data_IF_835918917923
#
_entry.id   IF_835918917923
#
_cell.length_a   1.000
_cell.length_b   1.000
_cell.length_c   1.000
_cell.angle_alpha   90.00
_cell.angle_beta   90.00
_cell.angle_gamma   90.00
#
_symmetry.space_group_name_H-M   'P 1'
#
loop_
_entity.id
_entity.type
_entity.pdbx_description
1 polymer ?
#
# COMPACT_ATOMS: atom_id res chain seq x y z
N UNK A 1 -5.76 -9.97 2.62
CA UNK A 1 -4.24 -10.15 3.21
C UNK A 1 -4.41 -9.82 4.88
N UNK A 2 -4.40 -10.75 5.78
CA UNK A 2 -4.57 -10.76 7.10
C UNK A 2 -3.63 -10.86 8.06
N UNK A 3 -2.12 -11.14 7.45
CA UNK A 3 -0.99 -11.57 8.22
C UNK A 3 -0.28 -10.07 8.66
N UNK A 4 0.37 -9.69 7.52
CA UNK A 4 1.54 -9.17 7.67
C UNK A 4 1.37 -7.55 7.89
N UNK A 5 0.05 -7.54 7.43
CA UNK A 5 -0.42 -5.74 7.30
C UNK A 5 -1.32 -5.50 8.86
N UNK A 6 -1.44 -6.84 9.53
CA UNK A 6 -2.50 -6.38 10.31
C UNK A 6 -1.35 -5.27 11.76
N UNK A 7 -2.41 -4.47 12.24
CA UNK A 7 -1.73 -3.70 13.42
C UNK A 7 -1.38 -4.38 14.38
N UNK A 8 -1.90 -5.94 15.17
CA UNK A 8 -0.85 -6.24 16.01
C UNK A 8 0.20 -7.09 15.34
N UNK A 9 0.35 -7.42 14.44
CA UNK A 9 1.81 -7.98 13.75
C UNK A 9 2.60 -6.49 13.48
N UNK A 10 2.29 -5.27 12.68
CA UNK A 10 3.06 -4.69 12.72
C UNK A 10 3.80 -4.03 14.03
N UNK A 11 2.70 -3.63 15.30
CA UNK A 11 2.90 -3.39 16.74
C UNK A 11 4.22 -4.45 17.16
N UNK A 12 4.20 -5.80 16.95
CA UNK A 12 4.67 -6.71 17.66
C UNK A 12 6.56 -6.21 16.58
N UNK A 13 6.08 -6.13 15.17
CA UNK A 13 7.40 -5.91 14.75
C UNK A 13 8.56 -4.65 14.97
N UNK A 14 7.29 -3.54 15.25
CA UNK A 14 8.01 -2.47 16.01
C UNK A 14 8.26 -2.16 17.21
N UNK A 15 8.49 -3.32 18.47
CA UNK A 15 8.62 -2.81 19.21
C UNK A 15 8.08 -1.66 20.29
N UNK A 16 9.19 -1.03 20.86
CA UNK A 16 9.48 0.18 21.12
C UNK A 16 8.49 1.20 20.44
N UNK A 17 8.79 1.20 19.02
CA UNK A 17 8.45 2.23 18.34
C UNK A 17 6.63 2.02 17.95
N UNK A 18 6.02 1.01 18.32
CA UNK A 18 4.60 0.87 17.61
C UNK A 18 3.60 1.52 18.28
N UNK A 19 3.78 2.88 17.60
CA UNK A 19 3.00 4.09 18.01
C UNK A 19 1.94 4.01 16.76
N UNK A 20 0.74 4.78 16.90
CA UNK A 20 -0.41 4.49 15.90
C UNK A 20 0.10 5.47 14.29
N UNK A 21 0.97 6.49 14.53
CA UNK A 21 1.79 7.16 13.54
C UNK A 21 2.55 5.84 12.52
N UNK A 22 3.33 5.62 13.32
CA UNK A 22 4.25 4.47 12.73
C UNK A 22 3.74 3.29 12.18
N UNK A 23 2.77 2.53 12.66
CA UNK A 23 1.63 1.34 12.36
C UNK A 23 1.40 1.95 10.66
N UNK A 24 0.94 3.42 10.90
CA UNK A 24 0.22 3.69 9.47
C UNK A 24 1.39 4.07 8.45
N UNK A 25 2.69 4.47 8.77
CA UNK A 25 4.01 4.40 7.94
C UNK A 25 4.53 3.42 7.71
N UNK A 26 4.50 2.14 8.67
CA UNK A 26 4.68 1.46 7.99
C UNK A 26 3.86 0.35 7.08
N UNK A 27 2.89 0.62 7.17
CA UNK A 27 1.63 -0.16 5.80
C UNK A 27 1.63 1.00 4.94
N UNK A 28 2.13 2.29 4.49
CA UNK A 28 2.61 2.94 3.27
C UNK A 28 3.56 2.44 3.11
N UNK A 29 4.68 2.08 3.74
CA UNK A 29 5.89 1.58 2.98
C UNK A 29 5.62 0.28 2.75
N UNK A 30 5.22 -0.54 3.06
CA UNK A 30 4.78 -1.81 2.35
C UNK A 30 3.99 -1.55 1.00
N UNK A 31 2.89 -1.05 0.78
CA UNK A 31 2.50 -0.26 -0.55
C UNK A 31 3.90 0.35 -1.04
N UNK A 32 4.36 0.68 -0.71
CA UNK A 32 5.57 1.46 -1.57
C UNK A 32 6.60 -0.05 -2.30
N UNK A 33 6.78 -0.80 -1.43
CA UNK A 33 7.26 -2.08 -1.82
C UNK A 33 6.51 -3.04 -2.46
N UNK A 34 4.88 -3.03 -2.29
CA UNK A 34 4.27 -3.61 -3.45
C UNK A 34 4.78 -3.12 -4.39
N UNK A 35 4.48 -1.72 -4.90
CA UNK A 35 4.99 -1.00 -6.42
C UNK A 35 5.77 -0.81 -6.93
N UNK A 36 7.34 -1.38 -6.13
CA UNK A 36 8.60 -1.60 -6.54
C UNK A 36 8.42 -2.99 -6.91
N UNK A 37 8.05 -4.29 -6.39
CA UNK A 37 7.78 -5.31 -7.13
C UNK A 37 6.78 -5.44 -8.06
N UNK A 38 6.00 -4.38 -7.98
CA UNK A 38 4.92 -4.75 -9.71
C UNK A 38 5.88 -3.94 -11.27
N UNK A 39 6.87 -3.12 -10.54
CA UNK A 39 7.87 -2.45 -11.22
C UNK A 39 8.65 -3.49 -12.13
N UNK A 40 9.62 -3.86 -10.69
CA UNK A 40 10.39 -5.00 -11.40
C UNK A 40 9.93 -5.96 -12.20
N UNK A 41 8.74 -6.32 -11.99
CA UNK A 41 8.68 -7.59 -12.68
C UNK A 41 8.40 -7.36 -14.40
N UNK A 42 9.60 -7.30 -15.24
CA UNK A 42 9.45 -7.63 -16.60
C UNK A 42 8.72 -7.76 -17.41
N UNK A 43 7.92 -9.10 -17.22
CA UNK A 43 7.39 -9.90 -18.27
C UNK A 43 6.02 -9.46 -18.03
N UNK A 44 5.23 -9.00 -17.08
CA UNK A 44 3.81 -8.43 -16.52
C UNK A 44 3.74 -8.14 -15.50
N UNK A 45 3.07 -6.78 -15.77
CA UNK A 45 2.86 -5.88 -14.22
C UNK A 45 1.61 -6.44 -13.74
N UNK A 46 1.57 -7.45 -12.48
CA UNK A 46 1.06 -7.88 -11.70
C UNK A 46 0.08 -7.54 -10.29
N UNK A 47 -0.67 -6.81 -11.11
CA UNK A 47 -1.42 -5.64 -10.15
C UNK A 47 -2.50 -6.15 -8.92
N UNK A 48 -1.96 -7.60 -8.72
CA UNK A 48 -3.29 -8.03 -8.19
C UNK A 48 -3.12 -7.90 -6.03
N UNK A 49 -1.79 -7.82 -5.71
CA UNK A 49 -1.68 -7.03 -4.65
C UNK A 49 -1.76 -5.82 -4.33
N UNK A 50 -1.74 -5.02 -5.64
CA UNK A 50 -2.07 -3.45 -5.74
C UNK A 50 -3.51 -3.74 -5.13
N UNK A 51 -4.70 -3.96 -6.35
CA UNK A 51 -5.53 -4.11 -5.52
C UNK A 51 -6.53 -4.87 -4.41
N UNK A 52 -5.89 -5.95 -3.94
CA UNK A 52 -6.09 -6.00 -2.97
C UNK A 52 -5.65 -5.14 -1.72
N UNK A 53 -4.41 -4.28 -1.57
CA UNK A 53 -4.16 -3.56 -0.63
C UNK A 53 -5.33 -2.06 -0.66
N UNK A 54 -5.77 -2.14 -2.44
CA UNK A 54 -6.61 -0.78 -2.25
C UNK A 54 -8.03 -1.18 -1.57
N UNK A 55 -8.48 -2.21 -1.89
CA UNK A 55 -9.99 -2.78 -0.65
C UNK A 55 -9.67 -3.38 0.33
N UNK A 56 -8.45 -3.29 0.78
CA UNK A 56 -8.06 -3.61 2.26
C UNK A 56 -8.00 -2.31 3.43
N UNK A 57 -7.50 -1.54 2.40
CA UNK A 57 -7.28 -0.28 2.91
C UNK A 57 -7.38 1.31 2.52
N UNK A 58 -8.89 1.09 2.30
CA UNK A 58 -9.08 2.85 1.21
C UNK A 58 -9.06 3.65 1.78
N UNK A 59 -8.91 4.03 2.97
CA UNK A 59 -8.71 5.32 3.33
C UNK A 59 -7.07 5.42 3.40
N UNK A 60 -6.36 4.46 3.64
CA UNK A 60 -5.27 4.86 3.27
C UNK A 60 -4.36 5.06 2.39
N UNK A 61 -4.96 4.07 0.83
CA UNK A 61 -4.53 4.50 -0.28
C UNK A 61 -5.21 5.97 -0.64
N UNK A 62 -6.27 6.36 -0.39
CA UNK A 62 -6.45 7.70 -0.37
C UNK A 62 -5.51 9.33 0.49
N UNK A 63 -5.09 8.49 1.70
CA UNK A 63 -4.02 9.14 1.88
C UNK A 63 -3.01 9.50 0.87
N UNK A 64 -2.33 8.11 0.66
CA UNK A 64 -0.96 7.86 -0.28
C UNK A 64 -1.18 8.42 -1.39
N UNK A 65 -2.52 8.64 -2.41
CA UNK A 65 -2.15 8.96 -3.54
C UNK A 65 -2.22 10.77 -3.41
N UNK A 66 -2.85 11.67 -2.07
CA UNK A 66 -3.41 12.94 -2.02
C UNK A 66 -1.98 13.34 -1.41
N UNK A 67 -1.53 12.55 -0.43
CA UNK A 67 -0.47 13.12 0.87
C UNK A 67 1.18 12.64 0.01
N UNK A 68 1.27 11.27 -0.41
CA UNK A 68 2.41 10.59 -1.13
C UNK A 68 2.75 10.07 -1.98
N UNK A 69 2.13 11.15 -3.39
CA UNK A 69 1.83 10.65 -4.82
C UNK A 69 3.47 9.87 -5.22
N UNK A 70 4.43 10.29 -4.94
CA UNK A 70 5.81 9.96 -4.31
C UNK A 70 6.23 8.26 -4.99
N UNK A 71 5.12 7.71 -4.00
CA UNK A 71 5.02 6.03 -3.42
C UNK A 71 4.30 5.30 -4.92
N UNK A 72 3.73 6.16 -5.87
CA UNK A 72 3.21 5.74 -7.00
C UNK A 72 4.87 5.78 -8.15
N UNK A 73 5.46 5.23 -8.45
CA UNK A 73 6.97 4.89 -9.03
C UNK A 73 6.31 4.92 -10.37
N UNK A 74 4.70 4.48 -10.96
CA UNK A 74 5.01 4.20 -12.15
C UNK A 74 2.98 5.14 -12.36
N UNK A 75 2.67 5.64 -13.43
CA UNK A 75 1.48 6.12 -13.18
C UNK A 75 0.17 5.18 -13.90
N UNK A 76 0.67 3.99 -13.97
CA UNK A 76 -0.02 2.81 -14.40
C UNK A 76 -1.15 2.14 -12.74
N UNK A 77 -0.02 2.30 -11.47
CA UNK A 77 -0.30 1.48 -10.71
C UNK A 77 -1.44 2.74 -10.22
N UNK A 78 -0.84 4.20 -10.27
CA UNK A 78 -1.89 5.13 -9.26
C UNK A 78 -3.25 5.01 -10.34
N UNK A 79 -3.05 4.78 -11.29
CA UNK A 79 -4.43 4.63 -12.78
C UNK A 79 -5.09 3.79 -12.15
N UNK A 80 -4.64 2.30 -11.43
CA UNK A 80 -5.49 1.37 -10.99
C UNK A 80 -6.05 1.75 -9.81
N UNK A 81 -5.48 2.18 -8.40
CA UNK A 81 -5.60 2.81 -7.64
C UNK A 81 -7.16 3.92 -7.39
N UNK A 82 -6.94 4.57 -8.54
CA UNK A 82 -8.30 5.83 -9.00
C UNK A 82 -9.08 4.92 -9.44
N UNK A 83 -9.17 4.02 -10.23
CA UNK A 83 -10.12 3.29 -10.77
C UNK A 83 -10.70 2.77 -9.69
N UNK A 84 -10.15 1.93 -8.98
CA UNK A 84 -10.84 1.23 -7.80
C UNK A 84 -11.12 1.92 -6.70
N UNK A 85 -10.86 2.45 -6.46
CA UNK A 85 -11.33 4.00 -5.37
C UNK A 85 -12.64 4.17 -5.71
N UNK A 86 -12.86 4.45 -7.11
CA UNK A 86 -14.36 4.98 -7.81
C UNK A 86 -15.08 3.70 -7.93
N UNK A 87 -15.22 2.68 -7.84
CA UNK A 87 -16.03 1.51 -7.40
C UNK A 87 -16.57 1.13 -6.66
N UNK A 88 -16.24 1.80 -4.81
CA UNK A 88 -16.46 1.73 -3.61
C UNK A 88 -17.31 3.41 -3.62
#
# INVERSE_FOLDING_TARGET
MKGYLGDRYLAKQLGVLSDLKNIEIAKMLCFEAICLGVINNSSSKNFTCVKEFVRAYPELTNKITNEHSEYFIDGSILRVCVLMMKQF
#
